data_IF_285008319323
#
_entry.id   IF_285008319323
#
_cell.length_a   1.000
_cell.length_b   1.000
_cell.length_c   1.000
_cell.angle_alpha   90.00
_cell.angle_beta   90.00
_cell.angle_gamma   90.00
#
_symmetry.space_group_name_H-M   'P 1'
#
loop_
_entity.id
_entity.type
_entity.pdbx_description
1 polymer ?
#
# COMPACT_ATOMS: atom_id res chain seq x y z
N UNK A 1 4.16 -42.43 -9.90
CA UNK A 1 3.05 -42.13 -10.52
C UNK A 1 2.70 -40.52 -10.10
N UNK A 2 3.22 -39.46 -10.56
CA UNK A 2 3.25 -38.14 -10.21
C UNK A 2 2.90 -36.99 -11.00
N UNK A 3 1.22 -37.55 -11.03
CA UNK A 3 0.71 -36.76 -12.11
C UNK A 3 -0.65 -35.72 -11.67
N UNK A 4 -0.62 -35.85 -10.10
CA UNK A 4 -1.25 -34.83 -9.25
C UNK A 4 -1.28 -33.17 -9.28
N UNK A 5 0.32 -33.22 -9.35
CA UNK A 5 0.76 -31.76 -9.26
C UNK A 5 0.21 -30.91 -10.39
N UNK A 6 0.26 -31.36 -11.34
CA UNK A 6 -0.23 -30.37 -12.51
C UNK A 6 -1.87 -30.24 -12.74
N UNK A 7 -2.60 -30.66 -12.14
CA UNK A 7 -3.91 -30.11 -12.41
C UNK A 7 -3.88 -29.34 -11.14
N UNK A 8 -3.15 -28.77 -10.47
CA UNK A 8 -3.55 -28.30 -9.35
C UNK A 8 -2.66 -26.88 -9.32
N UNK A 9 -1.60 -26.60 -10.35
CA UNK A 9 -0.82 -25.77 -10.88
C UNK A 9 -1.65 -24.69 -12.50
N UNK A 10 -2.55 -25.71 -12.89
CA UNK A 10 -3.11 -25.62 -14.06
C UNK A 10 -4.42 -24.89 -13.93
N UNK A 11 -5.43 -25.11 -13.00
CA UNK A 11 -6.46 -25.10 -12.01
C UNK A 11 -6.36 -23.41 -11.52
N UNK A 12 -5.04 -23.37 -10.45
CA UNK A 12 -4.90 -21.85 -10.32
C UNK A 12 -4.49 -20.60 -11.52
N UNK A 13 -3.78 -21.27 -11.96
CA UNK A 13 -3.62 -20.39 -13.24
C UNK A 13 -5.02 -19.36 -13.84
N UNK A 14 -5.82 -20.84 -13.89
CA UNK A 14 -6.86 -20.63 -14.50
C UNK A 14 -7.71 -19.60 -13.70
N UNK A 15 -7.89 -19.93 -12.09
CA UNK A 15 -8.23 -19.14 -11.22
C UNK A 15 -8.17 -17.96 -10.78
N UNK A 16 -6.52 -17.19 -11.30
CA UNK A 16 -5.94 -16.08 -11.64
C UNK A 16 -6.78 -15.41 -12.87
N UNK A 17 -6.14 -16.24 -13.96
CA UNK A 17 -6.82 -15.69 -14.78
C UNK A 17 -8.32 -14.90 -14.95
N UNK A 18 -9.20 -16.10 -14.71
CA UNK A 18 -10.64 -15.84 -14.33
C UNK A 18 -11.10 -14.69 -13.56
N UNK A 19 -10.18 -14.36 -12.43
CA UNK A 19 -10.21 -13.33 -11.51
C UNK A 19 -9.61 -12.01 -12.10
N UNK A 20 -8.64 -11.99 -12.85
CA UNK A 20 -7.90 -11.26 -13.92
C UNK A 20 -9.35 -10.10 -14.84
N UNK A 21 -9.69 -11.44 -15.20
CA UNK A 21 -10.71 -11.10 -16.49
C UNK A 21 -12.11 -10.56 -15.94
N UNK A 22 -12.16 -11.18 -14.63
CA UNK A 22 -13.67 -10.57 -14.15
C UNK A 22 -12.90 -8.65 -13.42
N UNK A 23 -11.68 -8.60 -12.77
CA UNK A 23 -11.28 -7.64 -12.49
C UNK A 23 -11.43 -6.39 -13.71
N UNK A 24 -10.94 -6.67 -14.52
CA UNK A 24 -11.02 -6.01 -16.35
C UNK A 24 -12.04 -5.45 -16.78
N UNK A 25 -13.53 -6.74 -16.80
CA UNK A 25 -14.54 -6.19 -16.97
C UNK A 25 -15.25 -5.58 -15.84
N UNK A 26 -14.71 -5.89 -14.57
CA UNK A 26 -15.51 -4.42 -13.52
C UNK A 26 -15.18 -3.62 -13.47
N UNK A 27 -13.31 -2.76 -13.86
CA UNK A 27 -13.26 -1.67 -14.32
C UNK A 27 -13.74 -1.17 -16.08
N UNK A 28 -14.04 -1.62 -16.63
CA UNK A 28 -14.75 -1.27 -17.78
C UNK A 28 -16.19 -0.72 -17.73
N UNK A 29 -16.60 -1.71 -17.23
CA UNK A 29 -17.84 -1.47 -16.78
C UNK A 29 -18.20 -0.16 -15.76
N UNK A 30 -17.19 0.21 -14.77
CA UNK A 30 -17.59 1.11 -13.75
C UNK A 30 -17.38 2.70 -14.36
N UNK A 31 -16.45 2.27 -15.35
CA UNK A 31 -16.17 3.12 -16.39
C UNK A 31 -17.12 3.20 -17.35
N UNK A 32 -18.61 2.67 -17.54
CA UNK A 32 -19.57 3.13 -18.40
C UNK A 32 -20.77 4.02 -18.56
N UNK A 33 -20.51 4.13 -16.96
CA UNK A 33 -21.93 4.19 -16.12
C UNK A 33 -22.75 6.09 -16.19
N UNK A 34 -22.01 6.80 -16.92
CA UNK A 34 -22.71 8.12 -17.68
C UNK A 34 -22.18 9.07 -19.15
N UNK A 35 -23.47 8.68 -19.74
CA UNK A 35 -23.64 9.99 -20.87
C UNK A 35 -24.15 11.50 -20.26
N UNK A 36 -23.49 11.74 -20.41
CA UNK A 36 -24.09 13.62 -20.27
C UNK A 36 -25.06 13.58 -21.58
N UNK A 37 -25.57 14.61 -20.59
CA UNK A 37 -26.92 15.56 -21.59
C UNK A 37 -25.91 17.24 -22.45
N UNK A 38 -26.47 16.49 -23.89
CA UNK A 38 -25.85 17.33 -24.95
C UNK A 38 -25.42 18.80 -24.67
N UNK A 39 -26.37 19.40 -23.78
CA UNK A 39 -26.27 20.90 -23.89
C UNK A 39 -25.59 21.88 -22.40
N UNK A 40 -24.57 21.14 -21.85
CA UNK A 40 -24.01 21.79 -21.14
C UNK A 40 -22.36 21.69 -21.18
N UNK A 41 -21.86 22.86 -20.84
CA UNK A 41 -20.11 22.56 -20.13
C UNK A 41 -19.76 21.68 -19.18
N UNK A 42 -18.28 21.48 -19.50
CA UNK A 42 -17.93 20.24 -18.38
C UNK A 42 -18.02 20.65 -16.91
N UNK A 43 -17.69 22.29 -16.65
CA UNK A 43 -18.27 22.70 -15.29
C UNK A 43 -19.85 22.63 -14.72
N UNK A 44 -20.42 22.85 -15.67
CA UNK A 44 -22.13 22.96 -15.42
C UNK A 44 -22.21 21.10 -15.13
N UNK A 45 -21.48 20.37 -15.59
CA UNK A 45 -22.09 18.78 -15.45
C UNK A 45 -21.55 18.31 -14.14
N UNK A 46 -20.35 18.69 -13.83
CA UNK A 46 -19.38 18.53 -12.40
C UNK A 46 -20.06 19.10 -11.84
N UNK A 47 -20.62 19.78 -11.41
CA UNK A 47 -21.53 20.80 -10.36
C UNK A 47 -22.81 19.85 -10.30
N UNK A 48 -23.20 19.51 -11.14
CA UNK A 48 -24.55 19.24 -10.65
C UNK A 48 -24.54 17.61 -10.52
N UNK A 49 -23.79 16.50 -11.10
CA UNK A 49 -23.69 15.46 -10.92
C UNK A 49 -22.54 15.19 -9.26
N UNK A 50 -21.76 15.69 -9.43
CA UNK A 50 -21.01 15.94 -8.23
C UNK A 50 -20.94 16.41 -7.27
N UNK A 51 -21.60 17.90 -7.28
CA UNK A 51 -21.37 18.95 -6.36
C UNK A 51 -20.37 19.69 -6.26
N UNK A 52 -19.73 19.61 -7.80
CA UNK A 52 -18.28 19.90 -8.08
C UNK A 52 -18.35 21.28 -8.14
N UNK A 53 -18.36 22.48 -7.35
CA UNK A 53 -18.28 23.76 -7.53
C UNK A 53 -17.00 24.42 -8.35
N UNK A 54 -16.77 23.71 -9.06
CA UNK A 54 -15.46 24.38 -9.37
C UNK A 54 -15.06 26.14 -9.62
N UNK A 55 -13.94 26.03 -9.45
CA UNK A 55 -13.41 28.02 -8.99
C UNK A 55 -12.26 27.78 -10.45
N UNK A 56 -11.57 26.64 -10.60
CA UNK A 56 -10.59 26.97 -11.67
C UNK A 56 -10.54 25.67 -12.28
N UNK A 57 -10.91 25.62 -13.62
CA UNK A 57 -10.52 24.41 -14.37
C UNK A 57 -9.36 24.93 -15.62
N UNK A 58 -8.29 23.87 -15.59
CA UNK A 58 -7.29 23.83 -16.59
C UNK A 58 -7.20 22.52 -17.68
N UNK A 59 -6.81 22.72 -18.45
CA UNK A 59 -6.58 21.69 -19.57
C UNK A 59 -4.78 21.35 -19.32
N UNK A 60 -4.72 20.06 -18.82
CA UNK A 60 -3.21 19.78 -18.51
C UNK A 60 -2.81 18.99 -20.22
N UNK A 61 -3.69 18.10 -20.45
CA UNK A 61 -3.35 17.28 -22.02
C UNK A 61 -4.30 17.59 -22.66
N UNK A 62 -4.26 18.06 -23.56
CA UNK A 62 -5.52 17.93 -24.75
C UNK A 62 -4.92 17.20 -25.60
N UNK A 63 -4.80 15.54 -24.95
CA UNK A 63 -4.93 14.85 -26.29
C UNK A 63 -5.84 14.93 -27.65
N UNK A 64 -5.95 14.21 -28.76
CA UNK A 64 -5.92 14.58 -30.26
C UNK A 64 -7.31 14.42 -30.06
N UNK A 65 -7.95 15.28 -31.04
CA UNK A 65 -9.59 15.12 -31.26
C UNK A 65 -10.24 14.05 -30.67
N UNK A 66 -9.90 13.42 -30.26
CA UNK A 66 -10.78 11.87 -30.22
C UNK A 66 -9.90 11.18 -29.21
N UNK A 67 -9.58 11.70 -28.70
CA UNK A 67 -8.90 11.08 -27.33
C UNK A 67 -9.46 11.73 -26.22
N UNK A 68 -9.47 10.94 -24.88
CA UNK A 68 -9.77 11.65 -23.75
C UNK A 68 -8.71 12.50 -23.41
N UNK A 69 -9.35 13.78 -22.86
CA UNK A 69 -8.40 15.23 -22.44
C UNK A 69 -8.27 14.72 -20.45
N UNK A 70 -7.42 15.31 -19.99
CA UNK A 70 -7.26 15.62 -18.57
C UNK A 70 -7.29 16.81 -18.16
N UNK A 71 -7.92 17.10 -17.31
CA UNK A 71 -8.58 18.40 -16.71
C UNK A 71 -8.22 18.31 -15.59
N UNK A 72 -7.47 19.65 -14.75
CA UNK A 72 -7.32 19.87 -13.37
C UNK A 72 -8.89 20.79 -13.25
N UNK A 73 -9.24 20.22 -11.75
CA UNK A 73 -10.13 21.28 -11.06
C UNK A 73 -9.71 22.26 -10.00
N UNK A 74 -9.93 23.45 -9.32
CA UNK A 74 -9.90 23.35 -8.16
C UNK A 74 -11.48 23.17 -7.95
N UNK A 75 -11.90 22.65 -6.59
CA UNK A 75 -13.77 22.60 -5.68
C UNK A 75 -13.85 22.93 -4.58
N UNK A 76 -14.14 23.69 -3.84
CA UNK A 76 -14.40 23.68 -2.33
C UNK A 76 -14.88 22.41 -1.78
N UNK A 77 -14.64 22.29 -0.85
CA UNK A 77 -15.22 21.28 0.13
C UNK A 77 -16.59 21.92 0.68
N UNK A 78 -17.80 21.08 0.80
CA UNK A 78 -19.08 21.72 1.31
C UNK A 78 -18.82 22.24 2.87
N UNK A 79 -17.87 21.94 3.55
CA UNK A 79 -17.69 22.03 5.04
C UNK A 79 -16.79 22.83 5.33
N UNK A 80 -16.02 23.42 4.96
CA UNK A 80 -14.97 24.07 5.44
C UNK A 80 -14.33 25.39 4.47
N UNK A 81 -14.79 25.25 3.40
CA UNK A 81 -14.76 26.35 2.30
C UNK A 81 -13.24 26.06 1.69
N UNK A 82 -12.31 24.60 2.02
CA UNK A 82 -11.15 24.29 1.21
C UNK A 82 -11.37 23.79 0.37
N UNK A 83 -10.26 24.32 -0.65
CA UNK A 83 -10.20 23.82 -1.68
C UNK A 83 -9.29 22.47 -1.93
N UNK A 84 -10.32 21.56 -2.83
CA UNK A 84 -9.53 20.45 -3.23
C UNK A 84 -9.32 20.33 -4.80
N UNK A 85 -7.72 19.66 -5.00
CA UNK A 85 -7.71 19.23 -6.50
C UNK A 85 -7.73 18.44 -6.76
N UNK A 86 -8.79 18.25 -8.12
CA UNK A 86 -9.14 16.97 -9.03
C UNK A 86 -8.99 16.84 -9.73
N UNK A 87 -8.24 15.72 -10.52
CA UNK A 87 -8.66 15.28 -11.47
C UNK A 87 -9.54 14.66 -12.19
N UNK A 88 -10.16 15.09 -13.68
CA UNK A 88 -11.40 14.75 -14.10
C UNK A 88 -10.43 14.48 -15.64
N UNK A 89 -10.96 13.50 -15.68
CA UNK A 89 -10.74 12.83 -17.50
C UNK A 89 -12.25 13.12 -18.13
N UNK A 90 -12.02 13.82 -19.07
CA UNK A 90 -13.31 14.06 -20.21
C UNK A 90 -12.69 13.79 -21.52
N UNK A 91 -14.05 13.12 -22.33
CA UNK A 91 -13.98 13.06 -23.79
C UNK A 91 -14.72 14.47 -24.01
N UNK A 92 -14.77 15.05 -24.87
CA UNK A 92 -15.55 16.39 -25.26
C UNK A 92 -15.63 16.60 -26.46
N UNK A 93 -16.88 17.10 -27.35
CA UNK A 93 -17.18 17.33 -28.69
C UNK A 93 -15.96 18.32 -28.91
N UNK A 94 -15.81 19.16 -30.32
CA UNK A 94 -15.31 19.80 -30.32
C UNK A 94 -15.66 21.58 -30.02
N UNK A 95 -16.98 21.44 -29.86
CA UNK A 95 -17.71 22.50 -28.93
C UNK A 95 -17.55 22.41 -27.51
N UNK A 96 -16.72 21.23 -26.79
CA UNK A 96 -16.42 21.39 -25.76
C UNK A 96 -17.45 21.01 -24.76
N UNK A 97 -18.50 20.22 -25.10
CA UNK A 97 -19.98 19.52 -24.75
C UNK A 97 -19.04 17.81 -24.46
N UNK A 98 -19.12 17.72 -23.03
CA UNK A 98 -18.74 16.38 -22.44
C UNK A 98 -19.66 15.10 -23.55
N UNK A 99 -18.72 14.60 -23.97
CA UNK A 99 -19.53 13.00 -24.54
C UNK A 99 -19.50 12.05 -23.60
N UNK A 100 -18.07 12.12 -22.60
CA UNK A 100 -17.70 11.07 -21.39
C UNK A 100 -17.33 11.71 -20.25
N UNK A 101 -17.63 11.58 -18.97
CA UNK A 101 -16.85 12.25 -17.93
C UNK A 101 -16.58 10.92 -17.04
N UNK A 102 -15.48 10.62 -16.60
CA UNK A 102 -15.18 9.65 -15.73
C UNK A 102 -14.92 10.25 -14.51
N UNK A 103 -15.28 9.14 -13.08
CA UNK A 103 -15.24 9.88 -12.08
C UNK A 103 -14.43 11.01 -11.47
N UNK A 104 -14.46 12.19 -10.77
CA UNK A 104 -13.32 13.07 -10.35
C UNK A 104 -12.44 12.44 -9.77
N UNK A 105 -11.04 12.55 -9.26
CA UNK A 105 -10.21 11.81 -8.33
C UNK A 105 -10.01 13.12 -7.45
N UNK A 106 -9.96 13.25 -6.21
CA UNK A 106 -9.25 13.82 -5.75
C UNK A 106 -7.98 13.47 -5.24
N UNK A 107 -6.71 14.62 -5.37
CA UNK A 107 -5.15 14.19 -5.69
C UNK A 107 -4.79 15.27 -4.18
N UNK A 108 -5.61 16.31 -3.44
CA UNK A 108 -5.18 16.69 -2.62
C UNK A 108 -4.76 15.54 -1.25
N UNK A 109 -3.65 15.97 -0.64
CA UNK A 109 -3.02 15.06 -0.15
C UNK A 109 -3.89 14.68 1.24
N UNK A 110 -4.40 15.32 1.79
CA UNK A 110 -4.71 15.47 3.63
C UNK A 110 -6.30 16.59 3.11
N UNK A 111 -7.46 15.99 3.97
CA UNK A 111 -8.73 16.55 4.13
C UNK A 111 -8.63 17.80 4.80
N UNK A 112 -7.22 18.97 5.57
CA UNK A 112 -7.11 20.10 5.79
C UNK A 112 -6.41 21.09 4.69
N UNK A 113 -6.00 20.24 3.91
CA UNK A 113 -5.07 21.02 2.43
C UNK A 113 -6.01 22.13 2.02
N UNK A 114 -5.53 23.40 1.84
CA UNK A 114 -5.93 24.05 1.14
C UNK A 114 -5.46 24.59 0.23
N UNK A 115 -5.61 23.58 -1.17
CA UNK A 115 -5.17 23.82 -2.43
C UNK A 115 -5.58 24.85 -3.30
N UNK A 116 -4.42 25.83 -3.83
CA UNK A 116 -4.27 27.44 -4.05
C UNK A 116 -3.34 27.74 -4.91
N UNK A 117 -3.67 28.53 -6.00
CA UNK A 117 -2.94 28.91 -7.06
C UNK A 117 -2.66 28.00 -7.77
N UNK A 118 -3.64 27.02 -8.43
CA UNK A 118 -3.50 26.04 -9.58
C UNK A 118 -2.87 26.59 -10.41
N UNK A 119 -1.74 26.12 -11.40
CA UNK A 119 -0.74 26.69 -12.47
C UNK A 119 -0.43 26.03 -12.62
N UNK A 120 -0.65 25.66 -14.55
CA UNK A 120 -0.44 24.27 -15.58
C UNK A 120 0.83 25.10 -16.30
N UNK A 121 1.45 24.17 -16.93
CA UNK A 121 2.92 24.75 -17.78
C UNK A 121 3.01 23.00 -18.29
N UNK A 122 2.68 22.78 -19.51
CA UNK A 122 2.81 21.66 -20.10
C UNK A 122 2.16 20.48 -19.53
N UNK A 123 3.24 19.88 -19.11
CA UNK A 123 2.80 18.48 -18.15
C UNK A 123 2.62 18.72 -16.57
N UNK A 124 3.18 19.68 -16.19
CA UNK A 124 3.49 20.02 -14.94
C UNK A 124 2.08 20.92 -14.49
N UNK A 125 1.71 20.61 -13.04
CA UNK A 125 0.91 21.24 -12.34
C UNK A 125 1.61 21.51 -11.25
N UNK A 126 1.25 23.02 -10.52
CA UNK A 126 1.65 23.37 -9.51
C UNK A 126 0.48 24.00 -8.26
N UNK A 127 0.35 23.25 -7.22
CA UNK A 127 -0.66 23.69 -6.10
C UNK A 127 0.74 24.49 -5.35
N UNK A 128 -0.38 25.17 -4.17
CA UNK A 128 0.14 26.01 -3.23
C UNK A 128 -0.84 25.25 -2.07
N UNK A 129 -0.23 24.47 -1.07
CA UNK A 129 -1.12 23.97 0.37
C UNK A 129 -1.06 25.26 1.50
N UNK A 130 -2.18 25.53 1.88
CA UNK A 130 -2.55 26.67 2.63
C UNK A 130 -2.61 26.23 4.15
N UNK A 131 -2.28 25.93 5.08
CA UNK A 131 -2.62 25.62 6.66
C UNK A 131 -3.62 26.44 6.77
N UNK A 132 -4.85 25.72 6.71
CA UNK A 132 -6.08 26.36 7.14
C UNK A 132 -6.25 27.38 8.55
N UNK A 133 -5.23 27.35 9.54
CA UNK A 133 -5.23 28.31 10.62
C UNK A 133 -4.56 29.01 10.06
N UNK A 134 -3.42 29.06 9.85
CA UNK A 134 -2.60 30.53 9.40
C UNK A 134 -2.88 31.16 8.00
N UNK A 135 -3.37 30.81 7.02
CA UNK A 135 -3.49 30.87 5.58
C UNK A 135 -2.27 30.89 5.04
N UNK A 136 -0.91 31.00 5.59
CA UNK A 136 0.43 30.66 4.75
C UNK A 136 0.22 29.25 4.32
N UNK A 137 1.20 29.73 2.71
CA UNK A 137 1.62 28.57 2.50
C UNK A 137 2.43 27.77 3.30
N UNK A 138 2.12 26.45 2.96
CA UNK A 138 3.39 25.63 3.68
C UNK A 138 4.02 24.47 3.48
N UNK A 139 3.45 24.64 1.67
CA UNK A 139 4.10 23.13 1.01
C UNK A 139 3.53 23.81 -0.53
N UNK A 140 4.50 23.37 -1.13
CA UNK A 140 4.30 23.68 -3.00
C UNK A 140 4.38 22.13 -3.46
N UNK A 141 3.06 21.76 -3.92
CA UNK A 141 3.30 20.33 -4.88
C UNK A 141 3.02 20.87 -6.31
N UNK A 142 4.22 19.82 -6.97
CA UNK A 142 4.17 19.71 -8.22
C UNK A 142 4.12 18.62 -8.73
N UNK A 143 3.18 18.59 -9.48
CA UNK A 143 2.27 17.37 -10.25
C UNK A 143 3.07 16.90 -11.78
N UNK A 144 3.36 15.89 -11.84
CA UNK A 144 3.55 15.66 -13.21
C UNK A 144 3.26 14.31 -13.79
N UNK A 145 2.58 15.21 -14.71
CA UNK A 145 1.83 14.24 -15.90
C UNK A 145 2.49 13.20 -17.03
N UNK A 146 3.23 13.74 -16.99
CA UNK A 146 4.35 12.70 -18.07
C UNK A 146 4.57 11.40 -17.69
N UNK A 147 4.66 10.26 -18.09
CA UNK A 147 5.45 8.92 -18.45
C UNK A 147 6.99 9.41 -17.37
N UNK A 148 6.76 8.92 -16.18
CA UNK A 148 8.55 8.86 -15.26
C UNK A 148 9.35 8.52 -16.63
N UNK A 149 10.90 8.94 -16.58
CA UNK A 149 11.57 8.58 -17.14
C UNK A 149 12.03 6.95 -16.79
N UNK A 150 11.99 6.12 -17.90
CA UNK A 150 12.90 4.50 -17.53
C UNK A 150 13.81 4.80 -16.97
N UNK A 151 14.68 5.42 -16.22
CA UNK A 151 16.14 5.46 -15.73
C UNK A 151 16.97 4.26 -15.53
N UNK A 152 15.54 3.77 -15.30
CA UNK A 152 16.18 2.30 -14.73
C UNK A 152 15.43 1.14 -15.95
N UNK A 153 15.79 -0.37 -16.28
CA UNK A 153 14.99 -0.92 -16.69
C UNK A 153 14.36 -2.16 -16.04
N UNK A 154 12.96 -1.39 -15.80
CA UNK A 154 11.91 -2.13 -14.97
C UNK A 154 11.51 -3.19 -15.39
N UNK A 155 11.66 -4.51 -14.74
CA UNK A 155 10.97 -5.48 -15.14
C UNK A 155 9.30 -5.25 -15.86
N UNK A 156 8.94 -6.31 -16.54
CA UNK A 156 7.81 -6.03 -17.26
C UNK A 156 6.42 -6.03 -15.89
N UNK A 157 7.15 -6.75 -14.71
CA UNK A 157 5.76 -6.99 -13.58
C UNK A 157 5.75 -5.93 -12.62
N UNK A 158 7.10 -4.83 -12.56
CA UNK A 158 7.04 -4.01 -12.01
C UNK A 158 6.57 -2.36 -12.79
N UNK A 159 6.57 -2.64 -14.23
CA UNK A 159 5.88 -1.66 -15.15
C UNK A 159 4.36 -1.41 -14.78
N UNK A 160 3.83 -2.97 -14.89
CA UNK A 160 2.91 -3.22 -14.57
C UNK A 160 2.45 -3.06 -13.33
N UNK A 161 2.76 -3.29 -12.26
CA UNK A 161 2.72 -2.47 -11.09
C UNK A 161 2.53 -1.34 -10.77
N UNK A 162 3.12 -0.41 -11.43
CA UNK A 162 3.52 1.46 -11.66
C UNK A 162 1.98 1.37 -12.12
N UNK A 163 2.15 0.87 -13.50
CA UNK A 163 0.80 1.23 -14.36
C UNK A 163 -0.61 0.95 -13.38
N UNK A 164 -0.52 -0.01 -13.01
CA UNK A 164 -1.88 -0.30 -12.40
C UNK A 164 -1.98 0.40 -10.77
N UNK A 165 -0.80 0.88 -10.08
CA UNK A 165 -0.80 1.56 -8.87
C UNK A 165 -1.32 3.26 -9.61
N UNK A 166 -1.12 3.80 -10.73
CA UNK A 166 -1.31 5.01 -11.39
C UNK A 166 -2.51 5.08 -11.42
N UNK A 167 -3.00 3.63 -12.19
CA UNK A 167 -4.89 3.70 -12.56
C UNK A 167 -5.52 3.85 -11.48
N UNK A 168 -5.37 3.00 -10.04
CA UNK A 168 -5.96 3.11 -9.52
C UNK A 168 -6.47 4.47 -8.44
N UNK A 169 -5.24 5.34 -8.77
CA UNK A 169 -5.04 6.23 -8.36
C UNK A 169 -5.22 7.43 -8.99
N UNK A 170 -5.18 7.68 -10.00
CA UNK A 170 -5.55 9.02 -11.55
C UNK A 170 -6.38 8.44 -12.51
N UNK A 171 -6.60 6.92 -12.32
CA UNK A 171 -7.33 6.23 -13.59
C UNK A 171 -6.73 6.00 -14.86
N UNK A 172 -5.19 6.43 -14.66
CA UNK A 172 -4.39 6.55 -15.69
C UNK A 172 -3.61 5.23 -15.51
N UNK A 173 -3.09 5.13 -16.54
CA UNK A 173 -1.69 3.80 -16.65
C UNK A 173 -0.42 4.88 -16.36
N UNK A 174 -0.71 5.91 -17.06
CA UNK A 174 0.34 6.47 -16.69
C UNK A 174 0.51 7.55 -14.88
N UNK A 175 1.69 7.94 -14.12
CA UNK A 175 1.38 7.65 -13.01
C UNK A 175 1.40 9.42 -12.88
N UNK A 176 0.62 10.07 -12.16
CA UNK A 176 1.05 11.48 -11.78
C UNK A 176 1.83 12.03 -10.62
N UNK A 177 2.89 12.04 -10.98
CA UNK A 177 4.78 12.12 -10.55
C UNK A 177 4.30 13.41 -9.13
N UNK A 178 4.17 13.21 -7.85
CA UNK A 178 4.66 14.01 -7.01
C UNK A 178 5.83 14.72 -6.43
N UNK A 179 6.09 15.71 -6.47
CA UNK A 179 7.52 16.46 -5.79
C UNK A 179 6.82 17.17 -4.52
N UNK A 180 7.07 17.40 -3.59
CA UNK A 180 6.52 18.24 -2.34
C UNK A 180 7.32 19.36 -1.99
N UNK A 181 7.06 20.28 -1.96
CA UNK A 181 8.64 21.17 -1.22
C UNK A 181 7.83 21.51 -0.06
N UNK A 182 8.61 21.78 0.78
CA UNK A 182 8.20 22.41 2.34
C UNK A 182 8.52 23.71 2.42
N UNK A 183 7.61 24.69 2.78
CA UNK A 183 8.03 25.93 3.01
C UNK A 183 8.59 26.46 4.14
N UNK A 184 9.83 27.36 4.74
CA UNK A 184 10.00 26.91 5.67
C UNK A 184 10.87 28.33 6.09
N UNK A 185 10.55 29.56 7.09
CA UNK A 185 8.88 29.33 7.72
C UNK A 185 8.12 29.65 6.19
N UNK A 186 6.51 28.88 7.15
CA UNK A 186 5.70 29.29 6.08
C UNK A 186 4.95 30.68 5.67
N UNK A 187 5.14 31.24 4.30
CA UNK A 187 5.27 32.18 3.80
C UNK A 187 3.55 32.70 3.18
N UNK A 188 3.19 33.88 3.07
CA UNK A 188 1.53 34.59 3.04
C UNK A 188 1.64 34.28 1.74
N UNK A 189 2.55 34.65 0.66
CA UNK A 189 2.75 33.71 -1.05
C UNK A 189 3.75 33.26 -1.54
N UNK A 190 4.03 32.90 -1.97
CA UNK A 190 5.39 31.93 -2.80
C UNK A 190 5.02 32.48 -4.35
N UNK A 191 5.84 33.07 -4.82
CA UNK A 191 5.75 32.66 -6.75
C UNK A 191 6.42 31.83 -7.06
N UNK A 192 6.12 30.97 -7.88
CA UNK A 192 6.26 29.93 -8.31
C UNK A 192 6.61 29.79 -10.30
N UNK A 193 7.38 29.70 -10.22
CA UNK A 193 7.71 29.74 -11.57
C UNK A 193 8.06 27.86 -12.56
N UNK A 194 7.85 27.22 -13.17
CA UNK A 194 8.22 26.12 -13.59
C UNK A 194 9.14 26.40 -15.30
N UNK A 195 9.65 25.71 -15.41
CA UNK A 195 10.77 25.97 -16.52
C UNK A 195 10.21 24.64 -17.68
N UNK A 196 10.45 24.59 -19.25
CA UNK A 196 10.00 23.54 -19.70
C UNK A 196 10.35 22.09 -19.16
N UNK A 197 11.43 22.60 -18.95
CA UNK A 197 12.25 20.88 -18.47
C UNK A 197 11.64 20.66 -16.97
N UNK A 198 10.50 21.22 -16.40
CA UNK A 198 10.34 20.36 -15.03
C UNK A 198 10.90 21.07 -14.33
N UNK A 199 11.67 22.04 -14.20
CA UNK A 199 12.53 22.74 -13.07
C UNK A 199 11.70 23.70 -12.54
N UNK A 200 11.35 23.88 -11.09
CA UNK A 200 10.82 24.90 -10.06
C UNK A 200 11.97 25.76 -9.60
N UNK A 201 11.31 26.84 -10.37
CA UNK A 201 12.11 28.27 -9.21
C UNK A 201 11.04 28.85 -8.15
N UNK A 202 11.23 28.77 -7.11
CA UNK A 202 10.64 29.57 -5.73
C UNK A 202 11.40 30.83 -5.78
N UNK A 203 10.17 31.91 -5.62
CA UNK A 203 10.63 33.69 -5.46
C UNK A 203 9.47 33.44 -3.65
N UNK A 204 10.49 33.97 -2.95
CA UNK A 204 9.60 34.23 -2.06
C UNK A 204 10.77 35.08 -0.29
N UNK A 205 10.86 36.14 0.28
CA UNK A 205 11.80 37.39 0.49
C UNK A 205 12.30 36.47 1.44
N UNK A 206 12.03 35.63 2.37
CA UNK A 206 12.72 34.88 3.53
C UNK A 206 12.70 34.15 3.42
N UNK A 207 11.90 32.57 2.46
CA UNK A 207 11.12 31.12 2.71
C UNK A 207 12.52 30.69 2.52
N UNK A 208 13.50 29.56 3.20
CA UNK A 208 13.38 28.27 2.77
C UNK A 208 12.74 27.11 1.96
N UNK A 209 13.07 26.86 1.02
CA UNK A 209 12.13 26.05 0.33
C UNK A 209 13.22 24.21 0.42
N UNK A 210 12.60 23.19 1.01
CA UNK A 210 13.02 22.21 1.51
C UNK A 210 12.27 21.25 0.73
N UNK A 211 13.19 20.41 -0.49
CA UNK A 211 12.26 19.51 -1.18
C UNK A 211 12.23 18.07 -0.31
N UNK A 212 11.04 18.03 0.71
CA UNK A 212 10.61 17.21 1.52
C UNK A 212 10.26 15.82 0.44
N UNK A 213 11.62 15.03 0.43
CA UNK A 213 11.50 13.64 -0.09
C UNK A 213 10.67 13.68 -0.87
N UNK A 214 10.78 13.18 -2.31
CA UNK A 214 10.13 12.86 -3.29
C UNK A 214 9.68 11.71 -3.04
N UNK A 215 8.28 11.46 -2.75
CA UNK A 215 7.76 10.24 -2.38
C UNK A 215 7.91 9.16 -3.44
N UNK A 216 9.27 8.42 -3.50
CA UNK A 216 9.55 7.27 -4.21
C UNK A 216 8.43 6.24 -3.56
N UNK A 217 7.82 6.41 -3.94
CA UNK A 217 6.28 5.28 -3.21
C UNK A 217 6.76 4.12 -2.55
N UNK A 218 6.92 3.84 -0.96
CA UNK A 218 7.30 2.51 -0.95
C UNK A 218 6.82 1.39 -1.91
N UNK A 219 7.64 0.60 -2.48
CA UNK A 219 7.22 -0.83 -2.92
C UNK A 219 6.14 -1.86 -2.46
N UNK A 220 5.13 -1.42 -2.05
CA UNK A 220 3.98 -2.33 -1.43
C UNK A 220 4.30 -4.04 -1.98
N UNK A 221 4.37 -4.66 -1.06
CA UNK A 221 4.69 -6.04 -1.59
C UNK A 221 3.17 -6.26 -2.59
N UNK A 222 3.20 -7.03 -3.45
CA UNK A 222 2.76 -7.06 -4.32
C UNK A 222 0.91 -7.65 -3.55
N UNK A 223 0.82 -8.18 -2.60
CA UNK A 223 -0.44 -8.37 -2.13
C UNK A 223 -0.99 -7.05 -1.08
N UNK A 224 -0.47 -6.23 -0.30
CA UNK A 224 -0.94 -5.27 0.44
C UNK A 224 -1.14 -4.24 -1.00
N UNK A 225 -0.20 -4.28 -2.05
CA UNK A 225 -0.93 -3.44 -3.46
C UNK A 225 -1.97 -4.10 -4.09
N UNK A 226 -2.38 -5.51 -4.11
CA UNK A 226 -3.53 -5.97 -4.59
C UNK A 226 -5.02 -5.43 -3.83
N UNK A 227 -4.93 -5.60 -2.43
CA UNK A 227 -5.59 -5.56 -1.18
C UNK A 227 -6.07 -4.00 -1.21
N UNK A 228 -5.08 -3.06 -1.18
CA UNK A 228 -5.42 -1.46 -1.63
C UNK A 228 -6.37 -1.24 -2.59
N UNK A 229 -5.73 -1.75 -4.08
CA UNK A 229 -6.28 -1.68 -4.86
C UNK A 229 -7.71 -2.11 -4.93
N UNK A 230 -7.39 -3.55 -4.46
CA UNK A 230 -8.82 -4.03 -4.43
C UNK A 230 -9.78 -3.08 -3.48
N UNK A 231 -9.58 -2.79 -2.00
CA UNK A 231 -10.87 -2.03 -1.34
C UNK A 231 -11.11 -0.37 -2.26
N UNK A 232 -10.25 0.35 -2.74
CA UNK A 232 -10.43 1.32 -3.65
C UNK A 232 -11.20 0.81 -4.57
N UNK A 233 -11.55 0.06 -5.51
CA UNK A 233 -12.32 -0.12 -6.66
C UNK A 233 -13.65 -1.01 -5.95
N UNK A 234 -13.71 -1.75 -4.70
CA UNK A 234 -15.14 -2.52 -4.24
C UNK A 234 -14.34 -2.50 -2.83
N UNK A 235 -15.87 -1.72 -2.02
CA UNK A 235 -15.12 -2.09 -0.60
C UNK A 235 -16.34 -2.86 -0.05
N UNK A 236 -15.71 -4.21 -0.42
CA UNK A 236 -16.51 -5.80 0.00
C UNK A 236 -15.62 -6.41 0.60
N UNK A 237 -15.86 -6.47 2.23
CA UNK A 237 -15.26 -7.24 2.64
C UNK A 237 -15.20 -8.94 2.13
N UNK A 238 -16.00 -9.33 1.41
CA UNK A 238 -15.89 -10.77 0.50
C UNK A 238 -14.90 -10.36 -0.84
N UNK A 239 -14.20 -9.61 -1.16
CA UNK A 239 -13.49 -9.35 -2.33
C UNK A 239 -11.84 -9.75 -1.60
N UNK A 240 -11.55 -8.90 -0.63
CA UNK A 240 -10.95 -9.13 0.30
C UNK A 240 -10.21 -10.45 0.69
N UNK A 241 -11.51 -10.76 1.23
CA UNK A 241 -11.17 -12.43 1.43
C UNK A 241 -11.20 -13.33 0.47
N UNK A 242 -11.35 -13.44 -0.48
CA UNK A 242 -11.26 -14.20 -1.87
C UNK A 242 -9.56 -13.57 -2.20
N UNK A 243 -9.42 -12.41 -2.27
CA UNK A 243 -7.93 -11.89 -2.43
C UNK A 243 -6.75 -13.09 -1.68
N UNK A 244 -7.35 -12.70 -0.26
CA UNK A 244 -6.59 -13.59 0.40
C UNK A 244 -6.33 -15.10 0.41
N UNK A 245 -7.58 -15.73 0.20
CA UNK A 245 -7.81 -17.15 0.13
C UNK A 245 -6.69 -17.49 -1.65
N UNK A 246 -6.66 -16.46 -2.00
CA UNK A 246 -6.18 -17.12 -3.44
C UNK A 246 -5.10 -17.23 -3.24
N UNK A 247 -4.40 -15.38 -2.42
CA UNK A 247 -2.82 -15.72 -2.05
C UNK A 247 -2.21 -16.80 -1.44
N UNK A 248 -2.93 -16.62 -0.05
CA UNK A 248 -2.57 -17.87 1.03
C UNK A 248 -2.28 -19.23 0.06
N UNK A 249 -3.45 -19.42 -0.68
CA UNK A 249 -3.48 -20.79 -1.72
C UNK A 249 -1.98 -21.29 -2.41
N UNK A 250 -1.89 -20.04 -3.36
CA UNK A 250 -0.61 -19.87 -4.10
C UNK A 250 0.60 -19.50 -3.46
N UNK A 251 0.87 -18.83 -2.32
CA UNK A 251 2.06 -18.69 -1.33
C UNK A 251 2.13 -20.53 -1.03
N UNK A 252 1.06 -21.03 -0.42
CA UNK A 252 1.64 -22.56 0.47
C UNK A 252 1.69 -23.04 -0.75
N UNK A 253 1.61 -23.31 -1.99
CA UNK A 253 1.78 -24.10 -3.07
C UNK A 253 3.48 -23.90 -3.41
N UNK A 254 3.92 -22.63 -3.27
CA UNK A 254 5.03 -22.26 -3.76
C UNK A 254 6.04 -22.81 -3.08
N UNK A 255 5.17 -22.70 -1.49
CA UNK A 255 6.43 -22.65 -0.42
C UNK A 255 6.55 -24.49 -0.32
N UNK A 256 5.27 -25.44 -0.43
CA UNK A 256 5.67 -26.96 -1.12
C UNK A 256 6.44 -27.44 -2.37
N UNK A 257 6.14 -26.20 -3.44
CA UNK A 257 6.71 -27.06 -4.43
C UNK A 257 9.03 -26.49 -4.21
N UNK A 258 8.74 -25.07 -3.54
CA UNK A 258 10.36 -24.70 -3.15
C UNK A 258 10.92 -26.19 -2.15
N UNK A 259 10.07 -26.31 -1.47
CA UNK A 259 10.42 -28.01 -0.63
C UNK A 259 10.64 -29.11 -0.75
N UNK A 260 9.80 -29.44 -1.93
CA UNK A 260 9.79 -30.66 -2.46
C UNK A 260 11.38 -30.32 -3.56
N UNK A 261 11.50 -29.57 -4.14
CA UNK A 261 12.99 -28.71 -4.63
C UNK A 261 14.26 -29.00 -3.70
N UNK A 262 14.00 -28.37 -2.72
CA UNK A 262 15.10 -28.35 -1.40
C UNK A 262 15.42 -29.56 -0.62
N UNK A 263 14.68 -30.81 -0.65
CA UNK A 263 14.44 -31.80 0.30
C UNK A 263 15.56 -32.48 -1.00
N UNK A 264 15.81 -32.19 -1.97
CA UNK A 264 16.68 -32.89 -2.39
C UNK A 264 18.43 -32.67 -2.47
N UNK A 265 19.03 -31.25 -1.55
CA UNK A 265 20.19 -30.74 -1.47
C UNK A 265 20.00 -30.11 -0.08
N UNK A 266 19.93 -31.10 1.53
CA UNK A 266 21.18 -30.24 2.09
C UNK A 266 20.45 -29.76 3.74
N UNK A 267 21.05 -30.03 4.81
CA UNK A 267 20.98 -29.45 6.29
C UNK A 267 20.54 -28.51 6.71
N UNK A 268 19.68 -28.67 7.49
CA UNK A 268 18.81 -28.09 8.24
C UNK A 268 20.27 -26.85 9.36
N UNK A 269 20.48 -25.82 9.15
CA UNK A 269 21.05 -24.90 9.90
C UNK A 269 19.97 -24.86 11.33
N UNK A 270 20.80 -25.22 12.33
CA UNK A 270 20.23 -24.72 13.95
C UNK A 270 20.41 -22.92 14.17
N UNK A 271 19.90 -22.03 14.55
CA UNK A 271 19.89 -21.22 15.92
C UNK A 271 20.97 -21.42 16.98
N UNK A 272 22.18 -20.98 17.05
CA UNK A 272 22.91 -21.24 17.85
C UNK A 272 22.12 -20.85 19.42
N UNK A 273 21.05 -21.55 20.04
CA UNK A 273 20.70 -21.43 21.20
C UNK A 273 21.55 -22.20 21.67
N UNK A 274 22.45 -21.64 23.04
CA UNK A 274 23.12 -21.94 24.25
C UNK A 274 22.74 -23.39 25.11
N UNK A 275 23.23 -24.80 24.35
CA UNK A 275 22.35 -25.67 24.84
C UNK A 275 23.11 -25.51 26.63
N UNK A 276 23.57 -25.21 26.44
CA UNK A 276 24.18 -25.20 28.24
C UNK A 276 23.19 -24.50 29.33
N UNK A 277 22.30 -23.57 29.05
CA UNK A 277 21.26 -23.22 30.00
C UNK A 277 19.74 -24.05 30.03
N UNK A 278 19.45 -25.47 29.44
CA UNK A 278 18.58 -26.06 29.40
C UNK A 278 18.59 -27.01 30.63
N UNK A 279 19.52 -27.41 30.83
CA UNK A 279 20.01 -28.43 31.90
C UNK A 279 19.78 -28.22 33.44
N UNK A 280 20.30 -26.60 33.65
CA UNK A 280 20.09 -25.83 34.60
C UNK A 280 18.96 -25.42 35.05
N UNK A 281 18.30 -25.28 33.96
CA UNK A 281 16.73 -24.55 34.23
C UNK A 281 15.75 -25.54 34.64
N UNK A 282 16.08 -26.87 34.28
CA UNK A 282 15.42 -28.30 34.41
C UNK A 282 15.37 -28.84 35.82
N UNK A 283 16.64 -28.70 36.42
CA UNK A 283 17.18 -28.68 37.74
C UNK A 283 16.50 -27.92 38.80
N UNK A 284 16.73 -26.49 38.14
CA UNK A 284 16.04 -25.51 39.22
C UNK A 284 14.25 -25.23 38.73
N UNK A 285 13.76 -25.33 37.90
CA UNK A 285 12.16 -26.42 37.57
C UNK A 285 11.84 -27.26 38.69
N UNK A 286 12.65 -28.34 38.51
CA UNK A 286 12.15 -29.33 39.51
C UNK A 286 12.04 -28.69 40.89
N UNK A 287 12.87 -28.08 41.35
CA UNK A 287 12.95 -27.21 42.90
C UNK A 287 11.86 -27.22 42.83
N UNK A 288 11.10 -26.44 42.23
CA UNK A 288 9.78 -25.45 42.67
C UNK A 288 8.32 -26.16 43.05
N UNK A 289 8.29 -26.84 42.28
CA UNK A 289 7.54 -27.86 42.46
C UNK A 289 6.68 -28.35 43.84
N UNK A 290 7.45 -28.03 45.01
CA UNK A 290 6.93 -28.99 46.03
C UNK A 290 5.89 -27.80 46.92
N UNK A 291 5.87 -26.94 46.48
CA UNK A 291 5.31 -25.93 47.47
C UNK A 291 4.04 -24.47 46.73
N UNK A 292 4.13 -25.02 45.06
CA UNK A 292 3.14 -23.50 44.54
C UNK A 292 1.70 -24.60 43.84
N UNK A 293 0.76 -23.63 44.24
CA UNK A 293 -0.71 -24.09 43.87
C UNK A 293 -0.76 -23.55 42.47
N UNK A 294 0.45 -23.01 41.81
CA UNK A 294 0.35 -22.77 40.01
C UNK A 294 2.08 -23.05 39.76
N UNK A 295 2.33 -24.14 39.41
CA UNK A 295 4.11 -24.21 39.57
C UNK A 295 4.36 -23.07 38.39
N UNK A 296 5.52 -22.48 38.21
CA UNK A 296 6.10 -21.14 37.35
C UNK A 296 7.27 -22.50 36.83
N UNK A 297 7.97 -22.53 35.36
CA UNK A 297 7.25 -22.28 34.49
C UNK A 297 6.32 -23.22 34.60
N UNK A 298 4.95 -23.20 33.89
CA UNK A 298 3.74 -24.21 33.71
C UNK A 298 4.39 -25.45 32.85
N UNK A 299 3.86 -26.43 32.83
CA UNK A 299 4.19 -28.30 32.17
C UNK A 299 3.97 -27.53 31.40
N UNK A 300 5.17 -28.82 30.62
CA UNK A 300 5.27 -28.62 28.84
C UNK A 300 4.18 -29.07 28.34
N UNK A 301 4.03 -28.24 26.91
CA UNK A 301 3.05 -28.06 25.91
C UNK A 301 2.46 -29.37 25.39
N UNK A 302 1.29 -30.22 25.34
CA UNK A 302 1.65 -31.47 24.33
C UNK A 302 1.97 -31.32 23.03
N UNK A 303 2.69 -32.33 22.65
CA UNK A 303 2.83 -32.09 21.35
C UNK A 303 2.30 -32.97 20.92
N UNK A 304 1.59 -32.26 19.47
CA UNK A 304 0.58 -32.66 18.90
C UNK A 304 1.11 -33.57 17.64
N UNK A 305 2.17 -33.82 17.42
CA UNK A 305 2.43 -34.83 15.85
C UNK A 305 3.32 -35.97 16.62
N UNK A 306 3.67 -36.58 15.76
CA UNK A 306 4.09 -38.37 16.55
C UNK A 306 5.56 -37.65 15.80
N UNK A 307 6.75 -38.37 16.60
CA UNK A 307 8.14 -37.93 16.57
C UNK A 307 8.67 -36.44 16.90
N UNK A 308 7.77 -36.06 18.89
CA UNK A 308 8.60 -34.36 18.74
C UNK A 308 9.83 -34.31 18.67
N UNK A 309 10.57 -32.84 18.21
CA UNK A 309 11.53 -32.42 17.85
C UNK A 309 12.60 -32.00 19.30
N UNK A 310 13.65 -32.00 19.24
CA UNK A 310 14.29 -31.24 20.81
C UNK A 310 13.73 -30.45 20.63
N UNK A 311 13.43 -29.99 22.00
CA UNK A 311 12.79 -28.77 22.90
C UNK A 311 11.18 -28.75 22.45
N UNK A 312 10.63 -29.76 21.73
CA UNK A 312 9.05 -28.99 21.15
C UNK A 312 8.48 -29.40 22.36
N UNK A 313 7.52 -28.27 22.84
CA UNK A 313 7.05 -28.00 24.12
C UNK A 313 7.56 -27.86 25.45
N UNK A 314 9.22 -27.60 25.46
CA UNK A 314 9.45 -27.22 26.62
C UNK A 314 9.79 -26.01 26.91
N UNK A 315 9.39 -25.58 28.13
CA UNK A 315 10.02 -24.54 28.62
C UNK A 315 11.14 -24.13 28.42
N UNK A 316 11.86 -22.71 27.12
CA UNK A 316 13.30 -22.61 27.32
C UNK A 316 13.30 -21.76 28.05
N UNK A 317 14.24 -21.13 29.33
CA UNK A 317 13.74 -19.40 29.65
C UNK A 317 14.84 -18.59 28.72
N UNK A 318 14.23 -17.35 28.25
CA UNK A 318 14.63 -16.53 27.37
C UNK A 318 15.72 -15.70 28.40
N UNK A 319 16.99 -15.58 28.54
CA UNK A 319 17.87 -14.08 29.48
C UNK A 319 17.41 -12.73 28.87
N UNK A 320 16.98 -11.92 29.61
CA UNK A 320 16.95 -10.89 29.11
C UNK A 320 17.75 -9.91 29.82
N UNK A 321 18.27 -9.17 29.16
CA UNK A 321 19.49 -8.16 29.96
C UNK A 321 18.99 -6.95 30.65
N UNK A 322 17.79 -6.68 30.36
CA UNK A 322 17.28 -5.80 30.43
C UNK A 322 16.43 -5.62 31.52
N UNK A 323 16.06 -6.84 31.91
CA UNK A 323 15.15 -7.28 33.56
C UNK A 323 15.60 -7.45 34.62
N UNK A 324 15.75 -6.79 35.66
CA UNK A 324 16.28 -7.25 36.84
C UNK A 324 15.59 -8.43 37.34
N UNK A 325 17.08 -9.49 37.53
CA UNK A 325 17.03 -10.41 38.11
C UNK A 325 16.89 -10.37 39.52
N UNK A 326 15.42 -11.26 40.12
CA UNK A 326 15.48 -11.85 41.83
C UNK A 326 16.50 -12.51 41.67
N UNK A 327 17.73 -12.96 42.55
CA UNK A 327 18.59 -13.78 42.16
C UNK A 327 18.11 -15.56 42.98
N UNK A 328 17.08 -15.21 43.42
CA UNK A 328 16.09 -16.78 44.11
C UNK A 328 14.53 -16.88 43.43
N UNK A 329 14.37 -15.72 42.01
CA UNK A 329 13.54 -16.12 41.80
C UNK A 329 13.87 -17.29 40.11
N UNK A 330 12.68 -17.50 39.86
CA UNK A 330 12.84 -18.60 38.07
C UNK A 330 12.68 -16.98 37.31
N UNK A 331 13.53 -17.68 36.11
CA UNK A 331 13.25 -16.58 34.79
C UNK A 331 11.76 -16.05 34.53
N UNK A 332 12.28 -14.66 34.06
CA UNK A 332 10.25 -14.27 34.38
C UNK A 332 10.00 -14.67 32.70
N UNK A 333 10.89 -14.79 31.69
CA UNK A 333 11.03 -15.10 30.46
C UNK A 333 11.07 -16.87 29.96
N UNK A 334 9.85 -16.78 29.50
CA UNK A 334 9.88 -18.53 28.89
C UNK A 334 9.77 -18.36 27.86
N UNK A 335 9.95 -19.35 26.43
CA UNK A 335 9.08 -19.59 25.31
C UNK A 335 9.73 -21.06 24.92
N UNK A 336 8.98 -21.38 24.15
CA UNK A 336 8.31 -23.10 24.14
C UNK A 336 7.89 -22.74 21.91
N UNK A 337 8.11 -23.64 21.58
CA UNK A 337 6.96 -24.30 20.47
C UNK A 337 6.78 -25.34 20.00
N UNK A 338 5.77 -24.92 19.62
CA UNK A 338 4.98 -26.63 18.92
C UNK A 338 4.89 -26.64 17.48
N UNK A 339 4.99 -27.81 16.83
CA UNK A 339 4.06 -27.73 15.25
C UNK A 339 2.94 -28.30 14.96
N UNK A 340 2.44 -27.53 14.43
CA UNK A 340 0.51 -27.47 14.53
C UNK A 340 0.46 -28.30 13.30
N UNK A 341 1.31 -28.30 12.33
CA UNK A 341 0.44 -29.25 10.70
C UNK A 341 1.69 -30.42 10.61
N UNK A 342 1.30 -31.44 10.28
CA UNK A 342 2.29 -32.94 9.88
C UNK A 342 2.09 -32.68 8.73
N UNK A 343 1.53 -31.67 7.44
CA UNK A 343 2.07 -31.51 6.32
C UNK A 343 3.39 -30.91 5.94
N UNK A 344 3.39 -29.83 7.20
CA UNK A 344 4.44 -28.71 7.08
C UNK A 344 4.75 -28.84 8.37
N UNK A 345 5.78 -29.67 8.79
CA UNK A 345 6.34 -30.51 9.42
C UNK A 345 7.79 -29.55 10.29
N UNK A 346 8.19 -28.35 9.21
CA UNK A 346 9.07 -27.06 9.86
C UNK A 346 8.26 -25.90 10.04
N UNK A 347 7.43 -25.48 10.26
CA UNK A 347 6.02 -24.32 11.10
C UNK A 347 6.09 -25.10 12.38
N UNK A 348 6.89 -23.54 13.12
CA UNK A 348 6.75 -23.60 14.23
C UNK A 348 5.91 -22.44 14.68
N UNK A 349 4.97 -22.69 15.76
CA UNK A 349 4.43 -21.89 16.67
C UNK A 349 5.15 -21.21 17.94
N UNK A 350 5.60 -20.16 18.24
CA UNK A 350 6.11 -20.15 19.19
C UNK A 350 5.64 -19.33 20.05
N UNK A 351 5.64 -19.63 21.19
CA UNK A 351 4.55 -19.34 22.11
C UNK A 351 5.47 -18.84 23.49
N UNK A 352 5.43 -17.25 23.80
CA UNK A 352 6.38 -16.91 25.42
C UNK A 352 5.17 -16.20 26.25
N UNK A 353 5.66 -16.89 27.28
CA UNK A 353 4.95 -16.29 28.93
C UNK A 353 5.56 -15.65 29.59
N UNK A 354 4.86 -14.77 30.17
CA UNK A 354 5.69 -13.79 31.38
C UNK A 354 5.02 -13.60 32.33
#
# INVERSE_FOLDING_TARGET
>A
MCTGDYDAVVEMRYRLLLLFCTLCVAMASAALRHRPNQDRTLAEWLDEKWNLKTTTIELIDSGNQFTESTWLALAPLPRNNTKDLYVIRARLTEEGVPIRVHTPINLSLSEWADDTNLRIKGHYAITQVRDHLTAKVVEIHVRNFEPPPTRRKMSRIETWKRAAANWAETGQSRGVGLRVWQVNPPADSVQTEISHLGEVSFHGSDARFVEVEQHEREELPLLHWVANVGRKLRPTDRFVALLKEVYFSAHNMMEVTREAIADDTSQHSSLPVRIYAVEEARKKAAFQIRDQKRPWPPPPLPVLLPNPRDNEGLWIPVANERVTKNQNAPEPFYQSFIRTNPKHSHKRVFISIW
#
